data_IF_737750807378
#
_entry.id   IF_737750807378
#
_cell.length_a   1.000
_cell.length_b   1.000
_cell.length_c   1.000
_cell.angle_alpha   90.00
_cell.angle_beta   90.00
_cell.angle_gamma   90.00
#
_symmetry.space_group_name_H-M   'P 1'
#
loop_
_entity.id
_entity.type
_entity.pdbx_description
1 polymer ?
#
# COMPACT_ATOMS: atom_id res chain seq x y z
N UNK A 1 -19.54 0.76 -0.99
CA UNK A 1 -19.70 1.80 -1.21
C UNK A 1 -18.65 2.53 -1.69
N UNK A 2 -17.89 2.83 -2.81
CA UNK A 2 -16.84 3.40 -3.68
C UNK A 2 -15.74 4.47 -2.34
N UNK A 3 -14.42 4.33 -2.44
CA UNK A 3 -13.55 5.37 -2.15
C UNK A 3 -13.95 6.37 -2.67
N UNK A 4 -14.17 6.43 -4.24
CA UNK A 4 -14.68 7.52 -4.88
C UNK A 4 -16.37 7.34 -4.99
N UNK A 5 -17.33 8.91 -4.46
CA UNK A 5 -18.51 8.67 -5.10
C UNK A 5 -18.81 10.14 -4.11
N UNK A 6 -19.69 9.67 -3.60
CA UNK A 6 -20.58 11.30 -2.71
C UNK A 6 -19.85 11.52 -1.57
N UNK A 7 -19.29 10.40 -1.52
CA UNK A 7 -18.71 10.60 -0.07
C UNK A 7 -16.88 10.78 0.33
N UNK A 8 -16.49 10.45 -0.83
CA UNK A 8 -14.68 11.41 -1.27
C UNK A 8 -14.97 12.74 -1.18
N UNK A 9 -15.85 13.90 -1.45
CA UNK A 9 -15.18 15.12 -1.27
C UNK A 9 -15.64 15.46 0.54
N UNK A 10 -16.03 14.84 1.23
CA UNK A 10 -16.35 14.76 2.59
C UNK A 10 -15.38 14.61 3.08
N UNK A 11 -14.84 13.29 2.71
CA UNK A 11 -13.24 12.77 3.29
C UNK A 11 -12.05 12.76 3.01
N UNK A 12 -12.27 13.62 1.68
CA UNK A 12 -11.25 14.22 0.53
C UNK A 12 -11.43 15.82 0.36
N UNK A 13 -11.51 17.06 1.52
CA UNK A 13 -12.16 17.95 0.63
C UNK A 13 -10.88 18.86 -0.05
N UNK A 14 -9.53 18.53 -0.13
CA UNK A 14 -8.60 18.65 -0.57
C UNK A 14 -8.27 17.28 -1.75
N UNK A 15 -8.39 17.52 -3.04
CA UNK A 15 -8.19 16.30 -3.68
C UNK A 15 -6.49 15.93 -3.94
N UNK A 16 -5.66 17.07 -3.68
CA UNK A 16 -4.15 17.39 -3.51
C UNK A 16 -3.68 17.45 -1.97
N UNK A 17 -4.68 17.21 -1.12
CA UNK A 17 -3.74 17.51 -0.11
C UNK A 17 -3.10 15.65 1.01
N UNK A 18 -3.72 14.18 0.62
CA UNK A 18 -2.81 13.59 0.70
C UNK A 18 -2.96 12.74 -0.43
N UNK A 19 -2.08 11.44 -0.44
CA UNK A 19 -1.60 10.59 -1.01
C UNK A 19 -3.08 9.70 -1.05
N UNK A 20 -3.98 9.55 -0.22
CA UNK A 20 -5.39 8.63 -0.06
C UNK A 20 -5.74 9.85 -0.77
N UNK A 21 -6.02 10.57 -1.12
CA UNK A 21 -6.75 11.71 -1.72
C UNK A 21 -6.43 12.05 -2.94
N UNK A 22 -5.89 11.35 -3.61
CA UNK A 22 -5.64 11.59 -5.01
C UNK A 22 -6.77 10.88 -5.63
N UNK A 23 -7.03 11.88 -6.35
CA UNK A 23 -8.17 11.16 -7.67
C UNK A 23 -8.36 11.78 -8.79
N UNK A 24 -8.21 11.22 -9.99
CA UNK A 24 -8.28 11.82 -11.46
C UNK A 24 -9.41 12.29 -11.65
N UNK A 25 -10.52 11.77 -11.11
CA UNK A 25 -11.67 12.63 -11.34
C UNK A 25 -12.37 12.95 -10.16
N UNK A 26 -11.92 14.38 -9.24
CA UNK A 26 -12.61 14.59 -8.24
C UNK A 26 -13.81 15.19 -8.24
N UNK A 27 -14.08 15.94 -9.30
CA UNK A 27 -15.58 16.66 -9.38
C UNK A 27 -16.90 15.84 -10.59
N UNK A 28 -16.29 14.99 -10.89
CA UNK A 28 -17.02 14.33 -11.63
C UNK A 28 -17.44 12.68 -11.49
N UNK A 29 -18.59 11.83 -11.70
CA UNK A 29 -18.97 10.53 -11.48
C UNK A 29 -18.68 10.23 -10.11
N UNK A 30 -19.50 9.86 -9.81
CA UNK A 30 -20.00 9.11 -8.43
C UNK A 30 -20.59 8.11 -8.32
N UNK A 31 -20.58 7.24 -9.40
CA UNK A 31 -20.79 5.67 -9.68
C UNK A 31 -19.99 5.18 -10.53
N UNK A 32 -20.11 4.22 -10.70
CA UNK A 32 -19.12 2.95 -11.53
C UNK A 32 -19.34 3.34 -12.77
N UNK A 33 -20.85 3.36 -13.00
CA UNK A 33 -21.00 3.26 -14.35
C UNK A 33 -20.70 4.78 -14.86
N UNK A 34 -21.09 6.49 -14.58
CA UNK A 34 -19.98 7.28 -14.86
C UNK A 34 -18.71 7.19 -14.49
N UNK A 35 -18.30 6.44 -13.91
CA UNK A 35 -16.34 6.67 -14.00
C UNK A 35 -16.11 5.21 -15.27
N UNK A 36 -16.39 4.39 -15.70
CA UNK A 36 -16.54 3.94 -16.65
C UNK A 36 -17.10 4.33 -17.95
N UNK A 37 -18.14 4.76 -18.14
CA UNK A 37 -18.67 5.50 -19.23
C UNK A 37 -18.89 7.07 -19.32
N UNK A 38 -18.41 7.91 -18.78
CA UNK A 38 -18.93 8.87 -18.52
C UNK A 38 -20.50 9.38 -18.33
N UNK A 39 -20.80 10.56 -18.15
CA UNK A 39 -22.49 11.15 -18.65
C UNK A 39 -22.94 11.01 -19.55
N UNK A 40 -22.43 10.39 -20.76
CA UNK A 40 -22.90 10.78 -22.28
C UNK A 40 -23.48 9.42 -22.54
N UNK A 41 -23.41 7.68 -21.48
CA UNK A 41 -24.01 6.75 -22.02
C UNK A 41 -25.06 6.64 -21.28
N UNK A 42 -26.12 6.27 -22.72
CA UNK A 42 -27.73 5.77 -22.35
C UNK A 42 -27.18 4.16 -22.32
N UNK A 43 -27.83 3.82 -21.36
CA UNK A 43 -27.62 2.47 -20.98
C UNK A 43 -29.15 1.82 -21.41
N UNK A 44 -29.91 2.27 -21.47
CA UNK A 44 -31.45 1.96 -21.75
C UNK A 44 -31.76 1.81 -23.38
N UNK A 45 -30.46 1.23 -24.05
CA UNK A 45 -30.34 0.09 -24.96
C UNK A 45 -28.85 -0.89 -24.98
N UNK A 46 -28.28 -0.68 -23.88
CA UNK A 46 -26.88 -1.79 -23.49
C UNK A 46 -27.59 -2.82 -22.27
N UNK A 47 -27.71 -4.20 -22.60
CA UNK A 47 -28.27 -4.96 -21.94
C UNK A 47 -26.95 -5.70 -21.20
N UNK A 48 -26.56 -5.91 -20.06
CA UNK A 48 -26.03 -6.89 -19.85
C UNK A 48 -26.94 -7.80 -19.58
N UNK A 49 -26.32 -8.76 -20.79
CA UNK A 49 -27.60 -9.90 -21.17
C UNK A 49 -27.05 -11.32 -20.91
N UNK A 50 -25.90 -11.57 -20.33
CA UNK A 50 -25.48 -12.36 -19.84
C UNK A 50 -24.12 -12.70 -18.40
N UNK A 51 -24.17 -13.42 -17.65
CA UNK A 51 -23.17 -13.64 -16.87
C UNK A 51 -21.44 -13.85 -17.29
N UNK A 52 -20.58 -12.52 -16.51
CA UNK A 52 -19.01 -13.93 -16.79
C UNK A 52 -18.47 -13.95 -15.65
N UNK A 53 -18.25 -15.50 -15.50
CA UNK A 53 -17.94 -15.82 -14.30
C UNK A 53 -15.80 -15.59 -14.13
N UNK A 54 -15.23 -15.12 -13.52
CA UNK A 54 -13.78 -15.15 -12.83
C UNK A 54 -13.87 -15.19 -11.42
N UNK A 55 -12.69 -16.49 -12.01
CA UNK A 55 -11.99 -17.63 -10.57
C UNK A 55 -10.66 -17.18 -10.63
N UNK A 56 -10.30 -17.08 -9.65
CA UNK A 56 -9.20 -17.00 -8.90
C UNK A 56 -8.20 -18.07 -8.46
N UNK A 57 -7.23 -18.38 -8.43
CA UNK A 57 -6.45 -19.39 -7.63
C UNK A 57 -4.87 -18.81 -7.17
N UNK A 58 -4.77 -18.36 -5.55
CA UNK A 58 -3.67 -17.94 -5.35
C UNK A 58 -3.16 -19.36 -4.15
N UNK A 59 -2.30 -19.05 -4.76
CA UNK A 59 -1.21 -20.10 -4.21
C UNK A 59 -0.75 -19.43 -2.90
N UNK A 60 -0.37 -20.07 -1.85
CA UNK A 60 0.43 -19.67 -0.31
C UNK A 60 2.13 -19.35 -0.90
N UNK A 61 2.17 -18.62 -0.10
CA UNK A 61 3.91 -18.17 -0.21
C UNK A 61 4.16 -16.92 0.76
N UNK A 62 5.70 -16.31 0.95
CA UNK A 62 6.51 -15.44 1.49
C UNK A 62 6.79 -14.46 0.75
N UNK A 63 6.57 -13.30 0.84
CA UNK A 63 7.28 -11.84 0.18
C UNK A 63 7.70 -10.65 0.91
N UNK A 64 8.30 -10.28 1.06
CA UNK A 64 9.22 -9.40 1.75
C UNK A 64 8.48 -8.15 1.32
N UNK A 65 8.51 -7.81 2.15
CA UNK A 65 8.07 -5.94 1.94
C UNK A 65 8.02 -5.10 3.15
N UNK A 66 8.80 -3.94 3.00
CA UNK A 66 9.26 -2.87 4.11
C UNK A 66 10.24 -3.54 5.28
N UNK A 67 11.00 -4.35 4.48
CA UNK A 67 11.88 -5.35 5.55
C UNK A 67 11.11 -6.14 6.26
N UNK A 68 10.35 -6.48 5.75
CA UNK A 68 9.80 -8.15 7.03
C UNK A 68 9.32 -8.89 5.68
N UNK A 69 9.19 -9.84 6.39
CA UNK A 69 8.84 -11.21 5.29
C UNK A 69 7.84 -11.62 5.79
N UNK A 70 6.53 -11.20 4.90
CA UNK A 70 5.34 -11.76 5.28
C UNK A 70 4.79 -13.00 4.49
N UNK A 71 3.87 -13.74 5.76
CA UNK A 71 3.22 -15.21 5.33
C UNK A 71 2.10 -14.70 4.53
N UNK A 72 1.91 -15.07 3.32
CA UNK A 72 0.51 -14.80 2.96
C UNK A 72 -1.02 -15.79 3.36
N UNK A 73 -0.69 -16.37 4.58
CA UNK A 73 -1.53 -17.85 4.74
C UNK A 73 -1.86 -18.70 3.92
N UNK A 74 -2.99 -19.28 3.36
CA UNK A 74 -3.35 -20.48 3.03
C UNK A 74 -3.38 -20.78 1.32
N UNK A 75 -3.42 -21.56 0.90
CA UNK A 75 -4.23 -21.69 -0.54
C UNK A 75 -5.35 -20.81 -0.61
N UNK A 76 -5.23 -20.19 -1.49
CA UNK A 76 -7.20 -19.85 -1.70
C UNK A 76 -7.80 -19.88 -3.03
N UNK A 77 -9.14 -20.30 -3.33
CA UNK A 77 -9.80 -20.40 -4.35
C UNK A 77 -11.16 -19.59 -4.13
N UNK A 78 -11.81 -19.12 -5.30
CA UNK A 78 -12.59 -18.07 -5.36
C UNK A 78 -12.83 -17.85 -6.55
N UNK A 79 -14.48 -17.95 -7.09
CA UNK A 79 -15.07 -17.19 -7.88
C UNK A 79 -15.32 -15.14 -8.00
N UNK A 80 -15.29 -13.99 -8.21
CA UNK A 80 -16.14 -13.25 -8.03
C UNK A 80 -17.62 -13.32 -8.09
N UNK A 81 -17.98 -12.68 -6.50
CA UNK A 81 -19.57 -12.17 -6.96
C UNK A 81 -19.72 -10.93 -6.05
N UNK A 82 -19.98 -10.25 -7.70
CA UNK A 82 -20.47 -8.68 -7.28
C UNK A 82 -21.43 -8.19 -6.26
N UNK A 83 -22.01 -9.29 -5.76
CA UNK A 83 -22.90 -8.93 -4.65
C UNK A 83 -22.80 -9.04 -3.39
N UNK A 84 -21.29 -9.90 -3.14
CA UNK A 84 -20.85 -10.49 -1.95
C UNK A 84 -20.19 -8.92 -1.47
N UNK A 85 -19.91 -8.95 -0.37
CA UNK A 85 -19.13 -7.77 0.53
C UNK A 85 -17.58 -8.37 0.82
N UNK A 86 -16.97 -9.71 0.37
CA UNK A 86 -15.77 -9.78 0.14
C UNK A 86 -14.92 -9.02 0.14
N UNK A 87 -13.92 -9.26 0.01
CA UNK A 87 -12.49 -8.36 -0.13
C UNK A 87 -11.57 -8.75 -0.42
N UNK A 88 -10.37 -8.84 -1.33
CA UNK A 88 -9.35 -9.55 -1.64
C UNK A 88 -8.25 -8.31 -2.07
N UNK A 89 -7.22 -9.43 -2.12
CA UNK A 89 -5.89 -8.51 -1.80
C UNK A 89 -5.14 -8.24 -3.21
N UNK A 90 -4.24 -7.53 -3.53
CA UNK A 90 -3.17 -7.72 -4.70
C UNK A 90 -2.74 -9.24 -4.64
N UNK A 91 -1.99 -9.78 -3.50
CA UNK A 91 -1.65 -11.18 -3.30
C UNK A 91 -2.03 -12.08 -3.75
N UNK A 92 -3.82 -11.72 -2.95
CA UNK A 92 -4.59 -12.82 -3.31
C UNK A 92 -4.99 -13.29 -5.24
N UNK A 93 -4.86 -11.72 -5.47
CA UNK A 93 -5.11 -11.22 -7.72
C UNK A 93 -3.87 -11.28 -8.59
N UNK A 94 -2.79 -11.71 -7.86
CA UNK A 94 -1.39 -11.66 -8.73
C UNK A 94 -1.61 -12.40 -9.64
N UNK A 95 -2.47 -13.21 -10.09
CA UNK A 95 -2.26 -14.47 -11.22
C UNK A 95 -3.68 -14.18 -11.93
N UNK A 96 -3.30 -14.33 -13.25
CA UNK A 96 -4.54 -14.11 -14.13
C UNK A 96 -5.47 -15.01 -13.78
N UNK A 97 -6.65 -15.05 -13.49
CA UNK A 97 -7.80 -15.77 -13.06
C UNK A 97 -8.34 -16.47 -14.52
N UNK A 98 -8.97 -17.80 -13.88
CA UNK A 98 -9.83 -18.41 -15.20
C UNK A 98 -11.01 -17.43 -15.51
N UNK A 99 -11.72 -17.05 -16.28
CA UNK A 99 -12.46 -16.44 -17.01
C UNK A 99 -13.48 -17.03 -18.24
N UNK A 100 -14.71 -17.21 -18.01
CA UNK A 100 -15.66 -17.60 -18.83
C UNK A 100 -16.75 -16.77 -18.96
N UNK A 101 -17.52 -16.95 -19.82
CA UNK A 101 -18.74 -17.00 -19.90
C UNK A 101 -19.36 -17.39 -21.04
N UNK A 102 -20.78 -17.56 -21.19
CA UNK A 102 -21.52 -18.25 -22.46
C UNK A 102 -21.66 -17.28 -23.96
N UNK A 103 -20.76 -17.97 -24.70
CA UNK A 103 -21.43 -17.30 -26.21
C UNK A 103 -22.52 -18.41 -27.30
N UNK A 104 -23.38 -17.53 -27.57
CA UNK A 104 -24.52 -18.21 -28.25
C UNK A 104 -23.16 -18.99 -29.61
N UNK A 105 -22.61 -18.27 -29.76
CA UNK A 105 -21.84 -18.90 -31.03
C UNK A 105 -20.36 -18.87 -31.18
N UNK A 106 -19.13 -19.73 -31.80
CA UNK A 106 -18.09 -19.72 -31.59
C UNK A 106 -17.56 -18.80 -32.81
N UNK A 107 -18.50 -18.71 -33.73
CA UNK A 107 -18.08 -17.23 -34.63
C UNK A 107 -18.09 -15.86 -33.80
N UNK A 108 -18.73 -15.51 -32.68
CA UNK A 108 -19.11 -14.47 -31.89
C UNK A 108 -17.51 -14.04 -31.66
N UNK A 109 -17.15 -12.91 -31.76
CA UNK A 109 -15.80 -12.07 -31.14
C UNK A 109 -16.12 -11.32 -30.11
N UNK A 110 -15.31 -11.52 -28.97
CA UNK A 110 -15.45 -10.78 -27.87
C UNK A 110 -13.89 -9.65 -27.45
N UNK A 111 -14.26 -8.54 -26.79
CA UNK A 111 -13.36 -7.51 -26.33
C UNK A 111 -13.69 -8.11 -24.88
N UNK A 112 -12.45 -8.40 -24.06
CA UNK A 112 -12.34 -8.24 -22.51
C UNK A 112 -11.73 -6.90 -22.18
N UNK A 113 -12.27 -6.26 -21.32
CA UNK A 113 -11.16 -5.12 -20.66
C UNK A 113 -11.21 -5.19 -19.18
N UNK A 114 -10.08 -5.42 -18.18
CA UNK A 114 -10.06 -5.35 -17.42
C UNK A 114 -9.51 -4.51 -16.71
N UNK A 115 -10.41 -3.34 -15.91
CA UNK A 115 -9.86 -2.10 -15.53
C UNK A 115 -10.31 -1.80 -13.83
N UNK A 116 -9.30 -0.81 -13.65
CA UNK A 116 -9.85 0.15 -12.03
C UNK A 116 -10.06 1.46 -12.60
N UNK A 117 -11.63 1.55 -12.35
CA UNK A 117 -11.96 2.53 -12.57
C UNK A 117 -11.69 3.37 -11.64
N UNK A 118 -11.84 3.26 -10.48
CA UNK A 118 -10.68 4.28 -9.30
C UNK A 118 -9.71 5.14 -9.82
N UNK A 119 -8.76 4.97 -10.29
CA UNK A 119 -7.68 5.43 -10.87
C UNK A 119 -7.36 5.42 -11.73
N UNK A 120 -8.87 5.10 -13.20
CA UNK A 120 -8.49 4.89 -14.80
C UNK A 120 -7.16 4.17 -15.45
N UNK A 121 -6.92 3.05 -14.51
CA UNK A 121 -5.90 2.34 -15.23
C UNK A 121 -6.42 1.14 -15.97
N UNK A 122 -5.78 0.42 -17.08
CA UNK A 122 -6.24 -0.96 -17.40
C UNK A 122 -5.36 -1.36 -16.77
N UNK A 123 -5.92 -3.14 -16.65
CA UNK A 123 -4.90 -4.09 -16.17
C UNK A 123 -4.77 -5.54 -16.90
N UNK A 124 -5.77 -5.02 -17.79
CA UNK A 124 -5.90 -6.06 -19.03
C UNK A 124 -6.79 -5.97 -20.47
N UNK A 125 -6.09 -6.40 -21.64
CA UNK A 125 -7.19 -5.75 -22.63
C UNK A 125 -7.07 -7.13 -23.88
N UNK A 126 -7.77 -7.86 -24.22
CA UNK A 126 -7.85 -9.19 -24.84
C UNK A 126 -9.11 -8.59 -26.29
N UNK A 127 -9.01 -8.52 -26.87
CA UNK A 127 -9.73 -8.38 -28.43
C UNK A 127 -9.79 -9.69 -28.97
N UNK A 128 -10.54 -9.94 -30.44
CA UNK A 128 -10.48 -10.76 -31.26
C UNK A 128 -10.57 -12.60 -29.97
N UNK A 129 -11.63 -12.25 -29.50
CA UNK A 129 -11.57 -13.75 -28.82
C UNK A 129 -13.03 -14.52 -28.81
N UNK A 130 -12.75 -15.94 -29.91
CA UNK A 130 -13.79 -16.32 -30.47
C UNK A 130 -14.55 -17.17 -29.44
N UNK A 131 -16.01 -16.75 -29.11
CA UNK A 131 -16.39 -17.58 -28.70
C UNK A 131 -16.34 -17.43 -27.15
N UNK A 132 -15.53 -18.19 -26.47
CA UNK A 132 -15.51 -17.82 -24.81
C UNK A 132 -14.27 -18.35 -24.24
N UNK A 133 -13.37 -18.65 -25.22
CA UNK A 133 -12.15 -19.12 -24.79
C UNK A 133 -10.83 -17.65 -24.66
N UNK A 134 -10.50 -17.28 -23.83
CA UNK A 134 -10.23 -16.33 -23.55
C UNK A 134 -8.74 -16.31 -24.25
N UNK A 135 -7.84 -17.51 -24.02
CA UNK A 135 -6.17 -17.67 -24.87
C UNK A 135 -5.97 -17.69 -26.16
N UNK A 136 -7.37 -17.71 -27.10
CA UNK A 136 -7.67 -17.76 -28.56
C UNK A 136 -7.88 -16.48 -28.84
N UNK A 137 -7.67 -15.18 -28.00
CA UNK A 137 -7.95 -14.42 -28.28
C UNK A 137 -6.55 -13.47 -29.04
N UNK A 138 -6.55 -12.01 -29.00
CA UNK A 138 -5.49 -11.22 -29.08
C UNK A 138 -5.23 -10.69 -27.86
N UNK A 139 -4.19 -10.74 -26.95
CA UNK A 139 -3.61 -9.64 -26.02
C UNK A 139 -3.02 -8.20 -26.13
N UNK A 140 -3.35 -7.43 -26.30
CA UNK A 140 -3.17 -6.05 -26.62
C UNK A 140 -1.89 -5.61 -24.93
N UNK A 141 -3.08 -6.10 -23.99
CA UNK A 141 -2.37 -5.90 -22.74
C UNK A 141 -2.67 -7.16 -21.44
N UNK A 142 -1.35 -8.00 -21.11
CA UNK A 142 -1.73 -8.85 -20.43
C UNK A 142 -2.25 -8.63 -18.99
N UNK A 143 -2.83 -9.35 -18.04
CA UNK A 143 -3.19 -9.24 -17.06
C UNK A 143 -2.18 -8.87 -15.97
N UNK A 144 -2.23 -7.46 -15.23
CA UNK A 144 -1.72 -7.38 -14.52
C UNK A 144 -2.30 -6.83 -12.88
N UNK A 145 -1.39 -7.50 -11.55
CA UNK A 145 -1.99 -7.14 -10.71
C UNK A 145 -2.15 -6.22 -10.22
N UNK A 146 -4.08 -6.06 -9.32
CA UNK A 146 -3.82 -4.93 -8.76
C UNK A 146 -3.16 -3.98 -7.86
N UNK A 147 -3.12 -2.94 -8.11
CA UNK A 147 -1.95 -2.01 -7.35
C UNK A 147 -2.25 -1.40 -6.20
N UNK A 148 -3.21 -1.63 -5.80
CA UNK A 148 -3.91 -0.78 -4.64
C UNK A 148 -3.54 -0.83 -3.10
N UNK A 149 -2.51 0.09 -2.70
CA UNK A 149 -2.04 0.27 -1.62
C UNK A 149 -2.88 0.69 0.06
N UNK A 150 -3.76 1.33 0.07
CA UNK A 150 -4.77 1.48 0.72
C UNK A 150 -5.64 0.40 1.63
N UNK A 151 -6.09 1.10 3.14
CA UNK A 151 -6.94 -0.27 3.72
C UNK A 151 -7.96 -0.12 2.94
N UNK A 152 -8.28 1.09 2.85
CA UNK A 152 -9.92 1.40 2.17
C UNK A 152 -9.88 0.37 0.83
N UNK A 153 -11.17 0.03 0.19
CA UNK A 153 -11.13 -0.92 -1.12
C UNK A 153 -11.81 0.08 -2.28
N UNK A 154 -11.04 -0.26 -2.96
CA UNK A 154 -10.74 0.32 -4.50
C UNK A 154 -11.30 -0.79 -5.25
N UNK A 155 -11.70 -0.94 -6.44
CA UNK A 155 -12.81 -1.36 -7.34
C UNK A 155 -12.01 -2.08 -8.77
N UNK A 156 -12.04 -2.74 -9.07
CA UNK A 156 -11.66 -3.62 -10.33
C UNK A 156 -12.76 -4.43 -11.66
N UNK A 157 -13.20 -3.62 -12.42
CA UNK A 157 -13.86 -4.72 -13.26
C UNK A 157 -13.47 -5.28 -14.61
N UNK A 158 -14.46 -6.13 -14.89
CA UNK A 158 -14.08 -7.21 -15.50
C UNK A 158 -15.30 -6.58 -16.69
N UNK A 159 -15.02 -6.22 -17.96
CA UNK A 159 -16.47 -5.90 -18.80
C UNK A 159 -15.94 -6.35 -20.45
N UNK A 160 -17.27 -6.96 -20.81
CA UNK A 160 -17.46 -7.64 -21.76
C UNK A 160 -18.07 -7.14 -22.52
N UNK A 161 -17.79 -7.15 -24.02
CA UNK A 161 -18.17 -6.20 -25.08
C UNK A 161 -18.04 -6.78 -26.67
N UNK A 162 -18.97 -7.47 -27.11
CA UNK A 162 -19.57 -7.88 -28.40
C UNK A 162 -18.87 -7.48 -29.51
N UNK A 163 -18.30 -8.01 -30.40
CA UNK A 163 -17.68 -7.16 -31.72
C UNK A 163 -18.58 -7.63 -32.87
N UNK A 164 -18.33 -6.53 -33.34
CA UNK A 164 -19.20 -6.69 -34.92
C UNK A 164 -18.11 -7.13 -35.87
N UNK A 165 -17.52 -8.26 -35.52
CA UNK A 165 -16.42 -8.96 -36.63
C UNK A 165 -15.02 -8.43 -35.91
N UNK A 166 -14.08 -9.38 -36.19
CA UNK A 166 -12.79 -9.57 -36.21
C UNK A 166 -12.32 -7.79 -36.17
N UNK A 167 -11.68 -7.55 -34.96
CA UNK A 167 -10.85 -6.34 -35.05
C UNK A 167 -9.83 -5.91 -35.68
N UNK A 168 -9.23 -5.05 -36.41
CA UNK A 168 -8.01 -5.00 -36.67
C UNK A 168 -7.67 -3.47 -36.12
N UNK A 169 -6.79 -2.97 -34.98
CA UNK A 169 -6.50 -2.48 -34.54
C UNK A 169 -5.84 -1.33 -35.41
N UNK A 170 -5.49 0.51 -35.73
CA UNK A 170 -4.63 1.42 -36.19
C UNK A 170 -3.62 1.28 -35.35
N UNK A 171 -2.45 2.04 -35.86
CA UNK A 171 -1.54 1.97 -34.86
C UNK A 171 -1.43 2.82 -34.11
N UNK A 172 -2.50 3.76 -34.10
CA UNK A 172 -2.89 5.01 -33.07
C UNK A 172 -3.66 3.93 -32.27
N UNK A 173 -4.51 3.25 -32.33
CA UNK A 173 -5.25 2.71 -31.19
C UNK A 173 -4.62 1.26 -30.41
N UNK A 174 -3.30 0.79 -31.01
CA UNK A 174 -2.38 0.05 -30.73
C UNK A 174 -1.85 0.39 -29.26
N UNK A 175 -1.12 2.06 -29.74
CA UNK A 175 -0.58 2.61 -28.86
C UNK A 175 -1.61 3.12 -27.73
N UNK A 176 -2.53 3.14 -28.38
CA UNK A 176 -3.27 4.06 -26.96
C UNK A 176 -3.35 2.58 -25.94
N UNK A 177 -4.22 1.59 -26.35
CA UNK A 177 -4.58 0.30 -25.42
C UNK A 177 -3.78 -0.23 -24.83
N UNK A 178 -1.91 -0.07 -25.35
CA UNK A 178 -0.77 -0.50 -24.73
C UNK A 178 -0.38 0.71 -23.15
N UNK A 179 -0.98 1.48 -23.20
CA UNK A 179 -0.80 2.23 -21.95
C UNK A 179 -1.73 2.09 -20.66
N UNK A 180 -1.41 1.50 -19.53
CA UNK A 180 -1.67 1.50 -18.09
C UNK A 180 -2.73 2.43 -17.66
N UNK A 181 -2.06 3.61 -18.10
CA UNK A 181 -2.73 4.97 -17.16
C UNK A 181 -3.41 5.59 -18.40
N UNK A 182 -4.76 4.93 -18.59
CA UNK A 182 -5.43 5.57 -19.83
C UNK A 182 -6.13 7.08 -19.68
N UNK A 183 -5.90 7.59 -18.42
CA UNK A 183 -6.43 9.19 -18.39
C UNK A 183 -5.77 9.92 -19.32
N UNK A 184 -6.86 10.95 -19.80
CA UNK A 184 -6.05 11.64 -21.02
C UNK A 184 -5.54 11.15 -22.32
N UNK A 185 -5.96 9.55 -22.15
CA UNK A 185 -4.95 9.41 -23.56
C UNK A 185 -6.51 8.58 -24.52
N UNK A 186 -7.62 7.64 -23.50
CA UNK A 186 -9.28 7.51 -24.37
C UNK A 186 -9.55 6.75 -23.18
N UNK A 187 -11.47 7.37 -23.14
CA UNK A 187 -12.21 6.17 -22.52
C UNK A 187 -12.61 5.36 -23.17
N UNK A 188 -13.57 4.50 -22.50
CA UNK A 188 -14.59 3.15 -22.49
C UNK A 188 -15.14 3.34 -23.88
N UNK A 189 -16.38 4.52 -23.93
CA UNK A 189 -17.50 4.98 -25.40
C UNK A 189 -16.33 5.24 -26.23
N UNK A 190 -14.62 5.79 -26.25
CA UNK A 190 -13.79 6.01 -27.62
C UNK A 190 -13.84 4.90 -28.19
N UNK A 191 -13.15 3.88 -27.18
CA UNK A 191 -12.84 2.75 -27.67
C UNK A 191 -14.07 1.85 -28.33
N UNK A 192 -15.48 2.35 -28.00
CA UNK A 192 -16.58 1.41 -28.73
C UNK A 192 -17.10 2.01 -29.79
N UNK A 193 -16.79 3.58 -29.67
CA UNK A 193 -17.46 4.01 -30.78
C UNK A 193 -16.27 4.20 -32.12
N UNK A 194 -14.92 3.82 -31.70
CA UNK A 194 -13.92 3.64 -33.28
C UNK A 194 -13.91 2.17 -33.77
N UNK A 195 -14.92 1.40 -32.78
CA UNK A 195 -14.79 -0.18 -33.46
C UNK A 195 -15.98 -0.82 -33.42
N UNK A 196 -17.43 -0.26 -32.89
CA UNK A 196 -18.25 -0.61 -32.78
C UNK A 196 -18.73 -1.70 -32.15
N UNK A 197 -18.11 -1.22 -30.50
CA UNK A 197 -18.40 -2.73 -29.93
C UNK A 197 -19.84 -2.04 -29.00
N UNK A 198 -20.32 -3.62 -28.64
CA UNK A 198 -21.59 -3.42 -28.26
C UNK A 198 -21.54 -3.94 -27.08
N UNK A 199 -21.98 -2.97 -25.66
CA UNK A 199 -21.98 -3.72 -24.19
C UNK A 199 -22.11 -2.88 -23.38
N UNK A 200 -21.58 -2.95 -22.44
CA UNK A 200 -21.33 -4.80 -22.04
C UNK A 200 -22.07 -4.99 -21.80
N UNK A 201 -22.13 -6.58 -22.61
CA UNK A 201 -23.08 -7.47 -22.59
C UNK A 201 -22.52 -8.33 -21.29
N UNK A 202 -21.68 -8.26 -20.41
CA UNK A 202 -21.51 -8.64 -19.32
C UNK A 202 -20.58 -7.75 -18.24
N UNK A 203 -20.87 -7.83 -17.14
CA UNK A 203 -19.69 -7.39 -16.17
C UNK A 203 -20.05 -7.75 -14.95
N UNK A 204 -18.49 -8.10 -14.01
CA UNK A 204 -18.22 -7.91 -13.35
C UNK A 204 -17.42 -7.84 -12.58
N UNK A 205 -17.47 -7.23 -11.03
CA UNK A 205 -16.02 -6.55 -10.39
C UNK A 205 -16.09 -7.09 -8.84
N UNK A 206 -14.51 -6.87 -8.53
CA UNK A 206 -14.02 -7.39 -7.06
C UNK A 206 -13.68 -5.90 -6.41
N UNK A 207 -13.54 -5.99 -5.12
CA UNK A 207 -12.98 -5.30 -3.94
C UNK A 207 -11.83 -5.70 -3.77
N UNK A 208 -10.71 -4.53 -4.07
CA UNK A 208 -9.56 -4.96 -3.72
C UNK A 208 -9.10 -3.94 -2.06
N UNK A 209 -9.19 -4.64 -1.27
CA UNK A 209 -7.40 -3.97 -0.34
C UNK A 209 -6.39 -3.61 -0.41
N UNK A 210 -5.65 -2.67 -0.45
CA UNK A 210 -4.33 -3.03 -0.05
C UNK A 210 -3.73 -3.59 1.31
N UNK A 211 -2.48 -4.56 0.28
CA UNK A 211 -1.77 -5.65 1.49
C UNK A 211 -0.29 -5.01 1.24
N UNK A 212 0.74 -5.48 2.22
CA UNK A 212 2.60 -5.00 2.09
C UNK A 212 3.14 -5.49 0.59
N UNK A 213 2.36 -6.62 -0.17
CA UNK A 213 2.77 -7.00 -1.25
C UNK A 213 2.58 -5.75 -2.30
N UNK A 214 1.53 -5.22 -2.04
CA UNK A 214 1.53 -4.38 -3.50
C UNK A 214 2.31 -2.75 -2.69
N UNK A 215 2.72 -2.78 -1.79
CA UNK A 215 3.49 -1.17 -0.84
C UNK A 215 5.13 -1.89 -1.36
N UNK A 216 5.22 -3.12 -1.36
CA UNK A 216 6.70 -3.35 -2.13
C UNK A 216 6.72 -3.56 -3.93
N UNK A 217 5.56 -3.56 -4.14
CA UNK A 217 5.90 -3.59 -6.05
C UNK A 217 6.26 -2.19 -6.30
N UNK A 218 4.73 -1.05 -5.33
CA UNK A 218 5.23 0.08 -5.36
C UNK A 218 6.94 0.48 -5.53
N UNK A 219 7.54 0.47 -4.43
CA UNK A 219 8.80 0.79 -3.91
C UNK A 219 9.95 0.09 -5.12
N UNK A 220 9.72 -1.65 -5.41
CA UNK A 220 10.60 -1.88 -6.60
C UNK A 220 10.51 -0.96 -7.88
N UNK A 221 9.12 -0.55 -7.99
CA UNK A 221 9.29 0.12 -9.34
C UNK A 221 9.60 1.76 -9.06
N UNK A 222 10.17 2.47 -7.78
CA UNK A 222 10.55 3.46 -7.75
C UNK A 222 9.18 4.46 -7.80
N UNK A 223 7.82 3.87 -7.60
CA UNK A 223 6.73 5.18 -7.56
C UNK A 223 6.78 5.82 -6.10
N UNK A 224 6.10 4.95 -5.57
CA UNK A 224 5.81 4.57 -3.64
C UNK A 224 5.85 4.52 -3.10
N UNK A 225 6.78 5.44 -1.76
CA UNK A 225 7.10 4.96 -0.22
C UNK A 225 5.75 4.61 0.19
N UNK A 226 5.47 3.48 0.83
CA UNK A 226 4.42 3.85 1.87
C UNK A 226 4.29 2.61 2.71
N UNK A 227 5.54 2.42 3.22
CA UNK A 227 5.94 1.88 4.89
C UNK A 227 5.10 2.22 5.98
N UNK A 228 5.03 3.64 6.03
CA UNK A 228 3.88 3.88 7.26
C UNK A 228 2.97 3.87 7.24
N UNK A 229 1.91 3.16 6.52
CA UNK A 229 0.98 2.49 6.85
C UNK A 229 0.83 0.83 7.75
N UNK A 230 1.96 0.17 6.99
CA UNK A 230 2.05 -0.59 7.84
C UNK A 230 2.47 -0.75 9.51
N UNK A 231 3.53 0.48 9.83
CA UNK A 231 3.83 0.64 10.73
C UNK A 231 2.51 1.04 11.70
N UNK A 232 1.57 1.87 11.05
CA UNK A 232 0.34 2.54 11.49
C UNK A 232 -0.46 1.51 11.81
N UNK A 233 -0.52 0.51 11.14
CA UNK A 233 -1.25 -0.62 11.67
C UNK A 233 -0.79 -1.45 12.58
N UNK A 234 0.21 -1.49 13.07
CA UNK A 234 1.28 -2.17 13.98
C UNK A 234 1.42 -1.35 15.22
N UNK A 235 1.45 -0.13 15.01
CA UNK A 235 1.44 0.63 16.54
C UNK A 235 -0.07 0.46 17.24
N UNK A 236 -1.10 0.53 16.18
CA UNK A 236 -2.26 0.53 17.02
C UNK A 236 -2.95 -0.60 17.76
N UNK A 237 -1.88 -1.49 17.29
CA UNK A 237 -2.47 -3.03 18.23
C UNK A 237 -1.84 -2.47 19.60
N UNK A 238 -1.03 -1.96 19.75
CA UNK A 238 -0.31 -2.01 21.22
C UNK A 238 -0.97 -0.88 22.19
N UNK A 239 -1.94 -0.21 21.89
CA UNK A 239 -3.02 0.85 22.30
C UNK A 239 -2.66 1.02 23.49
N UNK A 240 -0.70 2.06 23.66
CA UNK A 240 -0.81 2.45 24.34
C UNK A 240 -0.73 4.54 24.50
N UNK A 241 -1.35 4.49 25.49
CA UNK A 241 -2.10 6.12 26.01
C UNK A 241 -1.17 7.14 25.66
N UNK A 242 -0.22 6.80 25.64
CA UNK A 242 0.87 8.27 25.40
C UNK A 242 1.38 8.28 23.55
N UNK A 243 0.29 7.55 22.75
CA UNK A 243 0.28 7.59 21.52
C UNK A 243 -1.05 7.65 21.25
N UNK A 244 -1.50 8.80 20.56
CA UNK A 244 -2.54 9.20 19.45
C UNK A 244 -3.73 8.58 19.36
N UNK A 245 -4.98 8.26 19.35
CA UNK A 245 -5.74 7.47 19.06
C UNK A 245 -6.37 8.01 17.31
N UNK A 246 -5.93 6.78 16.80
CA UNK A 246 -5.93 7.38 14.87
C UNK A 246 -4.51 8.43 15.00
N UNK A 247 -3.07 8.21 15.27
CA UNK A 247 -2.71 8.43 14.59
C UNK A 247 -2.25 8.09 13.61
N UNK A 248 -2.16 9.13 12.44
CA UNK A 248 -1.41 8.91 10.86
C UNK A 248 0.31 9.05 10.89
N UNK A 249 0.72 7.88 10.30
CA UNK A 249 2.13 7.84 9.85
C UNK A 249 2.49 8.92 8.84
N UNK A 250 2.83 9.72 8.58
CA UNK A 250 3.72 10.19 7.57
C UNK A 250 4.82 10.18 7.16
N UNK A 251 5.75 9.57 8.05
CA UNK A 251 7.46 9.11 7.81
C UNK A 251 7.83 8.26 8.38
N UNK A 252 8.55 7.01 8.27
CA UNK A 252 8.98 5.96 8.42
C UNK A 252 10.47 6.14 9.35
N UNK A 253 10.71 5.49 10.26
CA UNK A 253 12.30 5.81 11.06
C UNK A 253 12.65 4.45 11.49
N UNK A 254 13.39 4.57 10.66
CA UNK A 254 14.74 3.41 10.48
C UNK A 254 15.40 3.23 11.20
N UNK A 255 15.73 2.50 12.64
CA UNK A 255 16.64 2.95 13.49
C UNK A 255 17.55 1.74 13.01
N UNK A 256 19.12 1.74 12.90
CA UNK A 256 20.29 0.66 13.01
C UNK A 256 21.29 1.55 14.10
N UNK A 257 21.65 -0.16 14.87
CA UNK A 257 22.73 -0.44 15.68
C UNK A 257 24.06 -1.11 15.01
N UNK A 258 25.40 -0.33 14.98
CA UNK A 258 26.50 -1.61 14.46
C UNK A 258 27.49 -1.68 15.81
N UNK A 259 27.01 -2.45 16.74
CA UNK A 259 27.83 -2.58 17.95
C UNK A 259 29.09 -2.98 17.38
N UNK A 260 30.05 -2.69 17.77
CA UNK A 260 31.61 -3.23 18.08
C UNK A 260 31.22 -4.51 18.82
N UNK A 261 32.28 -5.43 18.63
CA UNK A 261 32.62 -6.45 19.40
C UNK A 261 32.85 -6.16 20.79
N UNK A 262 32.46 -6.86 21.63
CA UNK A 262 33.29 -6.32 23.31
C UNK A 262 33.00 -7.73 23.97
N UNK A 263 34.09 -7.63 24.98
CA UNK A 263 34.26 -9.00 26.04
C UNK A 263 33.71 -7.93 27.53
N UNK A 264 32.96 -8.80 28.13
CA UNK A 264 32.68 -8.03 29.13
C UNK A 264 32.50 -9.40 30.34
N UNK A 265 32.52 -8.74 31.56
CA UNK A 265 32.61 -10.01 33.04
C UNK A 265 31.62 -9.57 33.56
N UNK A 266 29.93 -10.73 34.09
CA UNK A 266 29.38 -10.54 35.02
C UNK A 266 28.74 -11.40 35.90
N UNK A 267 28.70 -11.49 37.01
CA UNK A 267 28.14 -12.61 38.17
C UNK A 267 29.43 -13.79 37.56
N UNK A 268 30.99 -13.33 37.74
CA UNK A 268 31.90 -13.84 37.90
C UNK A 268 32.08 -14.81 36.30
N UNK A 269 31.32 -14.88 35.23
CA UNK A 269 31.34 -15.02 33.95
C UNK A 269 31.37 -14.22 32.89
N UNK A 270 32.58 -14.71 32.02
CA UNK A 270 32.85 -14.06 30.74
C UNK A 270 31.90 -13.90 29.76
N UNK A 271 31.74 -12.91 29.23
CA UNK A 271 30.65 -13.00 27.98
C UNK A 271 31.34 -12.18 26.97
N UNK A 272 31.06 -12.26 25.44
CA UNK A 272 31.97 -11.89 24.39
C UNK A 272 30.38 -11.58 23.49
N UNK A 273 30.30 -10.76 22.73
CA UNK A 273 29.23 -10.42 22.05
C UNK A 273 30.38 -9.98 20.50
N UNK A 274 30.01 -10.34 19.39
CA UNK A 274 30.92 -10.30 17.97
C UNK A 274 30.07 -8.61 17.61
N UNK A 275 30.83 -8.12 16.80
CA UNK A 275 30.17 -6.88 15.68
C UNK A 275 28.75 -7.79 15.48
N UNK A 276 27.95 -6.60 14.95
CA UNK A 276 26.35 -7.07 14.52
C UNK A 276 26.12 -5.61 13.78
N UNK A 277 25.13 -5.99 12.82
CA UNK A 277 24.02 -4.81 12.32
C UNK A 277 23.16 -5.01 13.00
N UNK A 278 22.52 -4.62 13.39
CA UNK A 278 20.86 -4.58 13.69
C UNK A 278 19.98 -3.67 13.52
N UNK A 279 19.28 -3.77 12.46
CA UNK A 279 18.13 -2.80 11.78
C UNK A 279 16.70 -3.54 12.86
N UNK A 280 16.07 -2.27 13.67
CA UNK A 280 15.24 -2.33 14.15
C UNK A 280 13.90 -2.77 13.28
N UNK A 281 12.95 -3.58 12.99
CA UNK A 281 11.71 -3.71 12.27
C UNK A 281 10.65 -3.82 13.27
N UNK A 282 10.10 -2.89 13.28
CA UNK A 282 8.32 -3.22 14.22
C UNK A 282 7.45 -3.98 13.11
N UNK A 283 7.20 -4.22 12.30
CA UNK A 283 6.53 -5.43 11.35
C UNK A 283 6.85 -6.59 11.72
N UNK A 284 7.98 -7.07 12.45
CA UNK A 284 8.25 -8.22 13.12
C UNK A 284 8.71 -8.24 14.05
N UNK A 285 9.75 -9.66 14.20
CA UNK A 285 10.62 -9.86 15.53
C UNK A 285 11.39 -9.05 16.10
N UNK A 286 10.92 -7.67 16.39
CA UNK A 286 12.06 -6.94 16.84
C UNK A 286 13.34 -7.09 18.59
N UNK A 287 13.03 -8.29 18.92
CA UNK A 287 13.72 -8.91 19.74
C UNK A 287 15.16 -8.54 19.74
N UNK A 288 15.86 -7.58 20.14
CA UNK A 288 17.06 -7.60 20.21
C UNK A 288 18.28 -7.99 21.70
N UNK A 289 18.83 -7.56 21.80
CA UNK A 289 20.07 -8.07 22.92
C UNK A 289 20.46 -6.91 23.65
N UNK A 290 20.48 -6.57 25.10
CA UNK A 290 20.33 -5.08 25.53
C UNK A 290 21.87 -5.09 25.43
N UNK A 291 22.90 -5.51 24.50
CA UNK A 291 24.45 -5.47 24.40
C UNK A 291 24.60 -4.93 22.75
N UNK A 292 23.20 -5.65 22.12
CA UNK A 292 23.82 -5.05 20.99
C UNK A 292 23.44 -3.65 20.76
N UNK A 293 22.10 -3.19 21.43
CA UNK A 293 21.96 -1.69 21.84
C UNK A 293 21.98 -0.90 22.98
N UNK A 294 23.58 -1.31 23.43
CA UNK A 294 23.55 -0.37 24.39
C UNK A 294 24.09 1.21 24.37
N UNK A 295 24.22 1.84 25.39
CA UNK A 295 24.54 2.70 25.98
C UNK A 295 26.01 3.03 25.52
N UNK A 296 26.33 4.02 24.73
CA UNK A 296 27.56 4.34 23.96
C UNK A 296 27.58 3.21 22.41
N UNK A 297 26.67 2.52 22.07
CA UNK A 297 26.49 2.58 20.49
C UNK A 297 25.39 3.29 20.11
N UNK A 298 25.53 4.52 19.44
CA UNK A 298 24.68 5.68 19.06
C UNK A 298 24.14 4.92 17.86
N UNK A 299 22.63 5.36 18.10
CA UNK A 299 21.82 4.69 16.80
C UNK A 299 22.20 5.65 15.72
N UNK A 300 22.05 4.96 14.42
CA UNK A 300 21.61 5.62 12.64
C UNK A 300 20.27 5.83 12.25
N UNK A 301 19.49 6.82 12.54
CA UNK A 301 18.44 7.31 11.74
C UNK A 301 18.41 7.46 10.76
N UNK A 302 17.06 7.03 9.79
CA UNK A 302 17.17 7.57 8.16
C UNK A 302 15.42 7.64 8.35
N UNK A 303 15.01 8.86 7.84
CA UNK A 303 13.74 9.17 7.76
C UNK A 303 13.64 9.01 6.57
N UNK A 304 11.83 8.33 5.99
CA UNK A 304 11.72 8.48 4.82
C UNK A 304 10.28 8.63 4.82
N UNK A 305 9.79 10.05 3.92
CA UNK A 305 8.17 9.94 3.89
C UNK A 305 7.17 9.33 3.07
N UNK A 306 6.03 8.82 3.84
CA UNK A 306 5.38 8.49 3.14
C UNK A 306 4.91 9.50 1.42
N UNK A 307 4.81 8.91 0.42
CA UNK A 307 4.57 9.52 -0.68
C UNK A 307 5.38 9.14 -2.06
N UNK A 308 5.85 9.95 -3.08
CA UNK A 308 6.30 9.54 -4.24
C UNK A 308 7.58 9.84 -3.68
N UNK A 309 7.92 8.55 -4.59
CA UNK A 309 9.63 7.85 -4.25
C UNK A 309 10.56 8.91 -4.26
N UNK A 310 10.62 9.81 -5.43
CA UNK A 310 11.26 10.91 -5.57
C UNK A 310 11.48 11.90 -4.73
N UNK A 311 10.61 12.13 -4.10
CA UNK A 311 10.51 13.22 -3.01
C UNK A 311 10.20 12.77 -1.47
N UNK A 312 10.66 11.48 -1.33
CA UNK A 312 10.12 10.82 -0.18
C UNK A 312 11.54 10.92 1.02
N UNK A 313 12.58 11.57 0.68
CA UNK A 313 13.62 12.69 1.20
C UNK A 313 13.31 14.26 1.02
N UNK A 314 12.38 14.92 1.03
CA UNK A 314 12.11 16.28 0.91
C UNK A 314 11.03 16.50 2.07
N UNK A 315 11.72 17.32 2.88
CA UNK A 315 11.30 17.18 4.39
C UNK A 315 10.87 18.95 4.40
N UNK A 316 10.56 19.80 3.34
CA UNK A 316 10.33 20.84 3.66
C UNK A 316 10.02 22.12 4.33
N UNK A 317 11.40 22.13 4.49
CA UNK A 317 11.33 22.98 5.52
C UNK A 317 10.30 22.65 7.30
N UNK A 318 10.38 21.37 7.60
CA UNK A 318 9.70 20.92 8.70
C UNK A 318 10.76 20.38 9.67
N UNK A 319 10.09 20.87 10.95
CA UNK A 319 11.32 20.55 12.19
C UNK A 319 10.67 19.25 12.79
N UNK A 320 11.43 18.35 13.39
CA UNK A 320 11.14 17.37 14.14
C UNK A 320 11.91 16.74 15.43
N UNK A 321 10.97 16.12 16.13
CA UNK A 321 11.47 15.96 17.70
C UNK A 321 11.89 14.60 17.56
N UNK A 322 12.95 13.77 17.82
CA UNK A 322 13.05 12.58 17.84
C UNK A 322 13.06 12.46 19.68
N UNK A 323 11.93 10.98 19.69
CA UNK A 323 12.41 10.21 21.66
C UNK A 323 12.39 8.68 21.23
N UNK A 324 13.27 8.15 22.39
CA UNK A 324 13.02 6.87 22.46
C UNK A 324 12.63 6.68 23.88
N UNK A 325 11.59 5.77 24.19
CA UNK A 325 11.08 6.05 25.23
C UNK A 325 10.73 4.18 25.70
N UNK A 326 11.10 4.07 27.42
CA UNK A 326 10.51 2.75 28.01
C UNK A 326 8.96 2.47 28.83
N UNK A 327 7.86 1.85 28.12
CA UNK A 327 6.55 2.29 28.96
C UNK A 327 6.58 0.78 30.14
N UNK A 328 7.42 -0.05 29.86
CA UNK A 328 7.57 -1.00 30.27
C UNK A 328 8.26 -1.48 31.87
N UNK A 329 9.43 -0.40 32.64
CA UNK A 329 9.53 0.37 33.55
C UNK A 329 8.99 -0.60 34.88
N UNK A 330 9.43 -1.36 35.28
CA UNK A 330 8.58 -1.73 36.40
C UNK A 330 8.63 -0.89 38.21
N UNK A 331 9.44 -0.02 38.00
CA UNK A 331 9.26 1.21 39.15
C UNK A 331 8.49 2.83 38.57
N UNK A 332 7.74 2.64 39.68
CA UNK A 332 6.68 3.76 39.30
C UNK A 332 7.39 5.35 39.15
N UNK A 333 8.71 5.21 40.26
CA UNK A 333 9.63 6.22 40.18
C UNK A 333 10.56 6.62 39.31
N UNK A 334 10.92 6.14 38.36
CA UNK A 334 11.37 5.60 36.96
C UNK A 334 10.22 6.12 35.55
N UNK A 335 9.22 5.56 35.75
CA UNK A 335 8.19 5.81 34.81
C UNK A 335 7.54 5.27 34.42
N UNK A 336 6.06 5.21 34.23
CA UNK A 336 4.84 4.32 34.17
C UNK A 336 4.12 3.65 32.60
N UNK A 337 3.79 3.22 32.40
CA UNK A 337 2.75 2.96 30.89
C UNK A 337 2.42 4.28 30.20
N UNK A 338 1.77 5.18 31.36
CA UNK A 338 1.55 6.79 31.02
C UNK A 338 2.25 8.00 30.54
N UNK A 339 3.48 7.94 31.65
CA UNK A 339 4.89 8.52 31.58
C UNK A 339 5.88 7.67 31.06
N UNK A 340 6.37 7.45 30.37
CA UNK A 340 7.07 6.40 30.40
C UNK A 340 8.81 7.02 30.06
N UNK A 341 9.82 6.18 30.47
CA UNK A 341 10.81 6.78 31.05
C UNK A 341 11.80 6.80 29.77
N UNK A 342 12.27 8.12 29.58
CA UNK A 342 12.99 9.16 28.16
C UNK A 342 14.25 7.88 27.93
N UNK A 343 14.54 7.66 26.90
CA UNK A 343 16.07 7.09 26.65
C UNK A 343 16.89 8.20 26.01
N UNK A 344 16.24 8.69 25.38
CA UNK A 344 17.01 9.72 24.30
C UNK A 344 16.03 10.59 23.87
N UNK A 345 16.51 11.63 23.52
CA UNK A 345 15.68 13.00 22.93
C UNK A 345 16.58 13.86 22.24
N UNK A 346 15.85 14.12 21.09
CA UNK A 346 16.93 15.22 20.04
C UNK A 346 15.18 16.07 19.58
N UNK A 347 15.86 17.69 19.60
CA UNK A 347 14.49 18.28 19.31
C UNK A 347 15.52 19.30 17.75
N UNK A 348 14.03 19.97 17.34
CA UNK A 348 14.67 21.17 16.06
C UNK A 348 15.24 20.25 15.30
N UNK A 349 15.18 18.83 15.08
CA UNK A 349 15.55 18.38 13.46
C UNK A 349 15.14 18.87 12.21
N UNK A 350 16.35 19.78 11.62
CA UNK A 350 15.69 20.05 10.53
C UNK A 350 15.63 19.42 9.50
N UNK A 351 14.65 19.85 8.53
CA UNK A 351 14.78 18.74 7.18
C UNK A 351 14.48 17.28 7.55
N UNK A 352 14.60 16.82 8.30
CA UNK A 352 14.58 15.17 8.76
C UNK A 352 16.54 15.02 8.70
N UNK A 353 16.99 15.97 8.78
CA UNK A 353 18.69 15.12 8.88
C UNK A 353 19.03 15.66 10.36
N UNK A 354 19.22 14.44 11.02
CA UNK A 354 19.29 14.29 12.12
C UNK A 354 20.33 15.27 12.97
N UNK A 355 21.44 15.14 12.13
CA UNK A 355 22.52 16.30 12.98
C UNK A 355 22.71 17.46 13.21
N UNK A 356 21.39 18.29 12.71
CA UNK A 356 20.81 19.57 12.61
C UNK A 356 20.48 19.91 14.31
N UNK A 357 19.91 18.52 14.48
CA UNK A 357 19.12 18.90 15.76
C UNK A 357 19.67 18.40 17.27
N UNK A 358 18.86 19.39 18.05
CA UNK A 358 20.01 19.80 19.11
C UNK A 358 19.52 18.77 20.04
N UNK A 359 20.52 17.64 20.97
CA UNK A 359 20.49 16.94 21.41
C UNK A 359 20.04 17.35 23.00
N UNK A 360 19.39 16.91 23.45
CA UNK A 360 18.09 17.49 24.87
C UNK A 360 18.48 16.01 26.12
N UNK A 361 18.82 14.76 25.79
CA UNK A 361 19.37 13.46 25.93
C UNK A 361 19.91 12.71 24.80
N UNK A 362 21.43 12.43 25.54
CA UNK A 362 21.71 11.55 24.61
C UNK A 362 21.58 10.26 24.61
N UNK A 363 21.23 9.67 23.74
CA UNK A 363 20.63 7.74 23.74
C UNK A 363 21.33 7.09 25.28
N UNK A 364 20.93 6.67 25.82
CA UNK A 364 20.58 5.65 27.17
C UNK A 364 20.40 4.07 26.40
N UNK A 365 20.74 2.84 26.32
CA UNK A 365 20.84 1.48 26.01
C UNK A 365 19.54 1.49 27.10
N UNK A 366 18.52 0.13 26.51
CA UNK A 366 18.07 -0.65 27.42
C UNK A 366 19.30 -1.51 28.76
N UNK A 367 18.32 -1.13 30.07
CA UNK A 367 18.88 -1.89 31.51
C UNK A 367 17.98 -2.24 31.71
N UNK A 368 17.16 -3.35 31.46
CA UNK A 368 15.73 -3.76 32.21
C UNK A 368 16.22 -4.44 33.45
N UNK A 369 15.77 -4.31 34.66
CA UNK A 369 15.92 -4.98 36.00
C UNK A 369 15.12 -6.84 36.23
N UNK A 370 14.37 -6.78 35.00
CA UNK A 370 14.16 -8.29 35.48
C UNK A 370 14.25 -9.02 33.58
N UNK A 371 14.11 -10.31 33.69
CA UNK A 371 14.30 -11.08 32.72
C UNK A 371 13.42 -10.70 31.37
N UNK A 372 12.35 -10.06 31.82
CA UNK A 372 11.23 -9.63 30.65
C UNK A 372 11.97 -8.86 29.73
N UNK A 373 11.09 -9.00 28.32
CA UNK A 373 11.28 -8.23 27.48
C UNK A 373 10.27 -7.02 27.91
N UNK A 374 11.14 -5.74 27.26
CA UNK A 374 11.03 -4.19 27.48
C UNK A 374 10.78 -4.06 26.17
N UNK A 375 9.33 -3.29 25.64
CA UNK A 375 9.20 -2.41 24.35
C UNK A 375 9.68 -1.36 24.70
N UNK A 376 10.77 -1.03 23.66
CA UNK A 376 11.31 0.41 23.37
C UNK A 376 10.60 1.21 22.11
N UNK A 377 10.29 2.47 22.20
CA UNK A 377 9.90 3.01 20.99
C UNK A 377 10.35 4.32 20.63
N UNK A 378 10.47 4.37 19.27
CA UNK A 378 11.63 5.20 18.61
C UNK A 378 10.22 5.89 17.65
N UNK A 379 9.86 7.14 18.65
CA UNK A 379 9.20 8.43 18.39
C UNK A 379 9.58 9.42 17.14
N UNK A 380 8.87 9.46 16.45
CA UNK A 380 9.47 11.15 15.33
C UNK A 380 7.62 12.12 15.63
N UNK A 381 8.12 13.06 16.23
CA UNK A 381 6.91 14.24 16.08
C UNK A 381 7.63 15.26 15.17
N UNK A 382 6.21 15.47 13.59
CA UNK A 382 6.83 16.84 13.41
C UNK A 382 6.00 18.24 14.58
N UNK A 383 7.33 19.55 14.68
CA UNK A 383 7.13 20.29 15.26
C UNK A 383 6.63 22.14 14.90
N UNK A 384 5.20 22.54 15.12
CA UNK A 384 4.64 23.35 14.20
C UNK A 384 5.65 24.62 14.56
N UNK A 385 6.86 24.53 15.63
CA UNK A 385 7.59 25.64 16.20
C UNK A 385 8.93 25.02 16.50
N UNK A 386 10.20 26.42 16.66
CA UNK A 386 11.34 25.66 17.13
C UNK A 386 10.66 26.03 18.69
N UNK A 387 11.62 24.63 19.26
CA UNK A 387 11.46 24.46 20.76
C UNK A 387 12.90 24.98 21.44
N UNK A 388 12.14 25.55 22.17
CA UNK A 388 13.19 26.40 23.81
C UNK A 388 13.72 25.46 24.38
N UNK A 389 14.87 24.76 23.94
CA UNK A 389 15.15 23.67 25.07
C UNK A 389 16.57 24.49 26.01
N UNK A 390 16.29 25.46 26.78
CA UNK A 390 17.31 25.65 27.78
C UNK A 390 17.69 25.33 29.16
#
# INVERSE_FOLDING_TARGET
>A
MFWFGTDYSIRCPDPHGSLECSNPMPHHHDSLVSRLFGDSVNFHSTPLDRYIDVHFYSQKGQYNSCGYIWDSGDDLSFSIDPLSMDSFTPWDTRNMPNISWIAPSSDEHYTLIVMDPGYLMAHGIYINIPGNFLPDGEAIMEYHVPEHIFSFHNIYTFLLFKQNGSISLSHEWETKLKHKYIRNIYTIPDLMEAYGLMGPVAMTWMRIKGDPYAIQLHIDQGEYYACPYLMEAEINKHNRSFIPHHTRMTVDVEITFSPPAIAFTSCCSAFYYDHRVVKLNPLGNSSVRCGDVRTGVDPSVVLTRLGLMKESKMFNNSLYTLLCVDPDVPTPSFGTPDFPLLHWLISNIEDGDLPTGHVVMKYSGPAPLNNLGHTYYFLLYEQTMELNVS
#
